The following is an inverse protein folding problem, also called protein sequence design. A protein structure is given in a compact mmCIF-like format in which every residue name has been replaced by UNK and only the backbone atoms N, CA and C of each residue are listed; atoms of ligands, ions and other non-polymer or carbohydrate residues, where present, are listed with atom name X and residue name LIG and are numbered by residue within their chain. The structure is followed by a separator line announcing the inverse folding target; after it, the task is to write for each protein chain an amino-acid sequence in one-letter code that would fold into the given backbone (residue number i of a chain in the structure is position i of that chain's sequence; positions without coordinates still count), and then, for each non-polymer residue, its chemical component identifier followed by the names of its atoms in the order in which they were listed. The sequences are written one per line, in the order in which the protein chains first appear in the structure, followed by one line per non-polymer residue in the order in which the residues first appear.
data_IF_096948859542
#
_entry.id   IF_096948859542
#
_cell.length_a   1.000
_cell.length_b   1.000
_cell.length_c   1.000
_cell.angle_alpha   90.00
_cell.angle_beta   90.00
_cell.angle_gamma   90.00
#
_symmetry.space_group_name_H-M   'P 1'
#
loop_
_entity.id
_entity.type
_entity.pdbx_description
1 polymer ?
#
# COMPACT_ATOMS: atom_id res chain seq x y z
N UNK A 1 37.05 3.72 52.09
CA UNK A 1 35.93 4.05 51.73
C UNK A 1 35.07 4.39 50.91
N UNK A 2 35.53 4.23 49.31
CA UNK A 2 34.84 4.75 48.20
C UNK A 2 33.59 3.77 47.46
N UNK A 3 33.71 2.40 47.55
CA UNK A 3 33.00 1.58 47.46
C UNK A 3 31.38 1.10 47.63
N UNK A 4 30.69 1.76 48.53
CA UNK A 4 29.67 1.87 48.83
C UNK A 4 28.80 2.92 47.96
N UNK A 5 29.32 3.61 47.53
CA UNK A 5 28.75 4.86 46.64
C UNK A 5 28.24 4.77 45.16
N UNK A 6 29.64 3.38 44.66
CA UNK A 6 29.12 2.87 43.40
C UNK A 6 27.92 2.35 43.16
N UNK A 7 27.56 1.43 43.92
CA UNK A 7 26.35 0.50 44.13
C UNK A 7 25.26 1.51 44.01
N UNK A 8 25.06 2.23 44.72
CA UNK A 8 23.72 2.86 44.77
C UNK A 8 23.76 3.92 43.65
N UNK A 9 24.74 4.29 42.72
CA UNK A 9 24.24 5.19 41.44
C UNK A 9 24.19 4.02 40.06
N UNK A 10 24.49 2.72 40.66
CA UNK A 10 24.22 1.83 39.38
C UNK A 10 22.69 1.37 39.66
N UNK A 11 22.27 1.37 40.73
CA UNK A 11 20.89 0.43 40.74
C UNK A 11 19.64 1.95 40.09
N UNK A 12 20.53 3.00 40.00
CA UNK A 12 19.47 3.69 40.24
C UNK A 12 19.47 4.33 38.62
N UNK A 13 20.35 4.31 37.88
CA UNK A 13 21.03 4.25 36.82
C UNK A 13 19.94 3.60 35.77
N UNK A 14 19.56 2.56 36.28
CA UNK A 14 18.34 1.27 35.51
C UNK A 14 17.11 1.44 35.83
N UNK A 15 16.91 2.62 36.72
CA UNK A 15 15.28 2.91 37.10
C UNK A 15 14.61 3.83 36.04
N UNK A 16 14.84 5.01 35.06
CA UNK A 16 14.31 5.63 34.50
C UNK A 16 14.67 5.95 33.12
N UNK A 17 13.88 4.82 32.36
CA UNK A 17 13.67 4.90 30.70
C UNK A 17 11.84 5.19 31.41
N UNK A 18 11.09 6.47 31.13
CA UNK A 18 10.33 6.24 31.32
C UNK A 18 9.41 5.28 30.66
N UNK A 19 8.58 4.54 30.77
CA UNK A 19 8.08 3.57 29.83
C UNK A 19 6.58 4.76 28.94
N UNK A 20 7.45 4.78 27.71
CA UNK A 20 6.55 5.74 26.87
C UNK A 20 4.64 4.92 26.72
N UNK A 21 4.02 6.30 27.62
CA UNK A 21 2.35 5.65 28.01
C UNK A 21 1.83 5.10 26.10
N UNK A 22 1.28 4.58 26.16
CA UNK A 22 0.22 3.70 25.11
C UNK A 22 -0.09 4.63 24.10
N UNK A 23 0.42 4.72 22.73
CA UNK A 23 0.23 5.76 21.71
C UNK A 23 -1.20 5.37 21.21
N UNK A 24 -2.06 6.14 22.20
CA UNK A 24 -3.63 5.87 21.25
C UNK A 24 -4.02 6.12 20.19
N UNK A 25 -4.03 5.47 19.01
CA UNK A 25 -4.72 5.85 17.91
C UNK A 25 -5.35 6.66 17.84
N UNK A 26 -5.35 7.36 16.37
CA UNK A 26 -6.23 8.54 16.73
C UNK A 26 -7.51 7.81 15.82
N UNK A 27 -8.29 9.10 15.99
CA UNK A 27 -9.95 8.40 15.86
C UNK A 27 -10.37 8.50 14.21
N UNK A 28 -9.39 9.20 13.70
CA UNK A 28 -9.11 9.34 11.66
C UNK A 28 -8.95 7.50 11.94
N UNK A 29 -7.25 7.49 12.30
CA UNK A 29 -7.10 5.65 12.04
C UNK A 29 -7.67 4.55 12.23
N UNK A 30 -8.34 4.83 13.46
CA UNK A 30 -9.16 3.91 14.07
C UNK A 30 -10.44 3.68 13.02
N UNK A 31 -10.82 4.52 12.61
CA UNK A 31 -12.11 4.11 11.48
C UNK A 31 -11.82 4.42 10.00
N UNK A 32 -10.43 4.60 9.78
CA UNK A 32 -9.96 4.36 8.39
C UNK A 32 -10.56 3.32 7.49
N UNK A 33 -10.83 2.53 8.04
CA UNK A 33 -11.78 1.68 6.99
C UNK A 33 -13.09 1.75 6.73
N UNK A 34 -13.95 2.31 7.65
CA UNK A 34 -15.32 2.51 7.48
C UNK A 34 -15.18 3.98 6.33
N UNK A 35 -14.36 4.79 6.92
CA UNK A 35 -13.52 6.02 6.30
C UNK A 35 -13.47 5.66 4.60
N UNK A 36 -12.51 4.68 4.11
CA UNK A 36 -12.05 4.34 2.98
C UNK A 36 -13.57 3.50 2.46
N UNK A 37 -13.91 2.84 2.79
CA UNK A 37 -15.44 2.13 2.46
C UNK A 37 -16.36 3.33 2.14
N UNK A 38 -16.77 4.14 2.62
CA UNK A 38 -17.20 5.60 2.62
C UNK A 38 -17.11 6.08 1.07
N UNK A 39 -15.56 6.33 1.29
CA UNK A 39 -15.17 7.17 -0.12
C UNK A 39 -15.66 6.30 -0.92
N UNK A 40 -14.99 5.02 -1.40
CA UNK A 40 -15.77 4.00 -1.99
C UNK A 40 -16.71 4.18 -2.69
N UNK A 41 -17.91 4.71 -1.85
CA UNK A 41 -18.96 4.59 -2.14
C UNK A 41 -19.26 5.39 -3.03
N UNK A 42 -19.14 6.47 -1.89
CA UNK A 42 -19.31 8.15 -2.33
C UNK A 42 -18.52 8.20 -3.97
N UNK A 43 -17.54 7.68 -4.17
CA UNK A 43 -16.75 7.74 -5.71
C UNK A 43 -17.66 6.95 -6.74
N UNK A 44 -18.19 5.80 -6.62
CA UNK A 44 -18.86 5.11 -7.24
C UNK A 44 -20.49 5.98 -8.11
N UNK A 45 -20.40 6.57 -6.43
CA UNK A 45 -22.09 6.76 -6.81
C UNK A 45 -22.10 8.69 -7.89
N UNK A 46 -20.85 8.83 -7.24
CA UNK A 46 -20.43 10.17 -8.46
C UNK A 46 -20.17 9.60 -9.57
N UNK A 47 -19.50 9.04 -9.44
CA UNK A 47 -18.63 8.64 -11.28
C UNK A 47 -20.02 8.01 -11.90
N UNK A 48 -21.21 7.65 -11.44
CA UNK A 48 -21.99 7.07 -12.24
C UNK A 48 -23.52 8.33 -12.16
N UNK A 49 -22.89 9.32 -11.53
CA UNK A 49 -24.09 10.40 -11.66
C UNK A 49 -23.38 11.51 -12.83
N UNK A 50 -21.98 11.57 -12.60
CA UNK A 50 -21.35 12.78 -13.50
C UNK A 50 -20.30 11.88 -14.40
N UNK A 51 -21.16 11.03 -15.45
CA UNK A 51 -20.33 10.52 -16.69
C UNK A 51 -19.33 11.83 -17.81
N UNK A 52 -19.93 12.71 -17.58
CA UNK A 52 -19.22 13.65 -18.17
C UNK A 52 -17.59 14.27 -17.88
N UNK A 53 -17.45 13.99 -16.44
CA UNK A 53 -16.53 14.01 -15.64
C UNK A 53 -15.44 12.85 -16.26
N UNK A 54 -15.82 11.60 -15.87
CA UNK A 54 -15.21 10.38 -16.32
C UNK A 54 -14.46 10.41 -17.81
N UNK A 55 -15.71 10.81 -18.59
CA UNK A 55 -15.79 10.99 -20.18
C UNK A 55 -14.34 12.01 -20.51
N UNK A 56 -14.35 13.58 -20.05
CA UNK A 56 -13.30 14.35 -19.49
C UNK A 56 -12.46 13.69 -19.58
N UNK A 57 -12.53 13.04 -18.24
CA UNK A 57 -11.02 12.39 -17.54
C UNK A 57 -10.03 11.34 -18.58
N UNK A 58 -11.38 10.75 -19.28
CA UNK A 58 -10.28 9.83 -20.95
C UNK A 58 -10.17 10.56 -21.94
N UNK A 59 -10.69 11.65 -22.06
CA UNK A 59 -10.59 12.57 -23.02
C UNK A 59 -8.69 13.56 -22.67
N UNK A 60 -8.77 13.73 -21.56
CA UNK A 60 -7.34 14.28 -21.01
C UNK A 60 -5.94 13.11 -21.68
N UNK A 61 -6.32 11.95 -22.03
CA UNK A 61 -5.46 10.96 -22.63
C UNK A 61 -4.89 11.87 -23.85
N UNK A 62 -3.63 11.73 -23.64
CA UNK A 62 -2.46 12.22 -24.54
C UNK A 62 -2.34 11.38 -25.66
N UNK A 63 -2.96 11.95 -27.23
CA UNK A 63 -3.27 11.10 -28.55
C UNK A 63 -4.12 9.78 -28.56
N UNK A 64 -4.65 9.35 -29.20
CA UNK A 64 -5.55 8.19 -29.84
C UNK A 64 -4.69 7.01 -29.37
N UNK A 65 -5.07 6.29 -28.13
CA UNK A 65 -4.78 4.52 -28.08
C UNK A 65 -4.25 4.52 -27.18
N UNK A 66 -3.89 5.36 -26.26
CA UNK A 66 -2.69 5.52 -25.26
C UNK A 66 -3.00 5.06 -24.20
N UNK A 67 -3.75 4.44 -22.53
CA UNK A 67 -4.20 4.32 -21.82
C UNK A 67 -3.88 5.04 -20.25
N UNK A 68 -2.86 6.31 -20.79
CA UNK A 68 -2.22 6.98 -19.56
C UNK A 68 -2.49 7.90 -19.69
N UNK A 69 -3.56 7.92 -18.49
CA UNK A 69 -4.07 9.23 -17.98
C UNK A 69 -3.44 10.04 -17.24
N UNK A 70 -3.14 11.66 -17.76
CA UNK A 70 -1.82 11.78 -17.13
C UNK A 70 -2.88 12.44 -15.78
N UNK A 71 -3.94 12.48 -15.02
CA UNK A 71 -4.71 12.52 -14.10
C UNK A 71 -3.94 11.51 -12.73
N UNK A 72 -4.16 10.09 -13.46
CA UNK A 72 -3.94 9.31 -12.54
C UNK A 72 -2.18 9.29 -12.27
N UNK A 73 -1.16 9.57 -13.21
CA UNK A 73 -0.09 9.57 -13.29
C UNK A 73 0.26 10.72 -11.79
N UNK A 74 0.12 12.14 -11.81
CA UNK A 74 0.06 12.71 -10.80
C UNK A 74 -0.80 12.27 -9.32
N UNK A 75 -1.49 11.66 -9.73
CA UNK A 75 -2.16 10.44 -8.47
C UNK A 75 -1.08 9.79 -7.64
N UNK A 76 -0.81 9.00 -8.41
CA UNK A 76 0.33 7.98 -8.48
C UNK A 76 1.72 8.72 -7.95
N UNK A 77 2.11 10.11 -8.61
CA UNK A 77 3.13 10.74 -8.23
C UNK A 77 2.95 10.98 -6.91
N UNK A 78 2.05 11.69 -6.15
CA UNK A 78 1.42 11.92 -5.12
C UNK A 78 1.69 11.08 -3.73
N UNK A 79 1.26 10.32 -4.19
CA UNK A 79 0.99 8.82 -3.48
C UNK A 79 2.56 8.45 -3.16
N UNK A 80 3.43 8.05 -3.92
CA UNK A 80 4.82 7.98 -3.58
C UNK A 80 5.41 8.80 -3.38
N UNK A 81 5.59 10.03 -3.40
CA UNK A 81 6.47 11.19 -2.84
C UNK A 81 6.36 11.23 -1.36
N UNK A 82 5.27 11.12 -1.00
CA UNK A 82 5.22 11.27 0.83
C UNK A 82 5.73 9.70 1.33
N UNK A 83 5.85 8.49 1.08
CA UNK A 83 6.70 7.49 1.28
C UNK A 83 8.17 8.26 1.15
N UNK A 84 8.33 8.15 -0.25
CA UNK A 84 9.99 8.20 -0.36
C UNK A 84 10.14 9.29 0.46
N UNK A 85 9.47 10.74 0.97
CA UNK A 85 10.27 11.79 1.72
C UNK A 85 10.61 11.11 3.63
N UNK A 86 9.81 9.87 3.68
CA UNK A 86 10.34 9.55 5.49
C UNK A 86 11.41 8.29 5.10
N UNK A 87 11.74 8.05 3.46
CA UNK A 87 12.91 7.27 3.82
C UNK A 87 14.02 8.35 4.19
N UNK A 88 15.31 7.40 5.31
CA UNK A 88 16.13 7.72 5.75
C UNK A 88 17.47 7.04 5.24
N UNK A 89 18.33 7.83 3.99
CA UNK A 89 19.08 7.09 3.34
C UNK A 89 20.76 6.63 3.97
N UNK A 90 20.95 7.00 5.02
CA UNK A 90 21.61 6.19 6.13
C UNK A 90 21.26 4.77 6.70
N UNK A 91 19.91 4.72 6.66
CA UNK A 91 19.19 2.86 6.75
C UNK A 91 19.65 2.18 5.83
N UNK A 92 19.59 2.97 4.56
CA UNK A 92 19.79 1.87 3.37
C UNK A 92 20.93 1.45 2.85
N UNK A 93 22.59 1.45 3.72
CA UNK A 93 23.45 0.92 3.85
C UNK A 93 23.79 -0.23 4.86
N UNK A 94 22.68 0.33 5.62
CA UNK A 94 22.43 -0.70 6.72
C UNK A 94 21.54 -2.20 6.17
N UNK A 95 21.12 -1.91 5.95
CA UNK A 95 20.01 -2.64 4.53
C UNK A 95 20.88 -3.91 3.93
N UNK A 96 21.55 -3.21 2.85
CA UNK A 96 22.49 -3.66 2.05
C UNK A 96 23.91 -4.92 2.80
N UNK A 97 23.90 -4.62 3.89
CA UNK A 97 24.72 -5.69 4.75
C UNK A 97 24.00 -6.93 4.92
N UNK A 98 22.57 -6.82 4.95
CA UNK A 98 21.77 -7.95 5.55
C UNK A 98 21.00 -8.53 3.94
N UNK A 99 21.71 -9.14 3.58
CA UNK A 99 21.07 -9.77 1.71
C UNK A 99 20.24 -10.46 2.05
N UNK A 100 19.92 -11.40 2.89
CA UNK A 100 19.16 -12.19 2.97
C UNK A 100 17.08 -12.33 3.24
N UNK A 101 17.48 -10.88 4.07
CA UNK A 101 16.06 -10.36 4.68
C UNK A 101 15.62 -9.73 3.54
N UNK A 102 16.24 -8.71 2.72
CA UNK A 102 15.87 -7.86 1.90
C UNK A 102 15.69 -8.57 0.10
N UNK A 103 16.23 -10.17 -0.38
CA UNK A 103 15.78 -11.10 -1.17
C UNK A 103 14.57 -11.77 -0.95
N UNK A 104 14.65 -12.27 0.17
CA UNK A 104 13.08 -12.94 0.72
C UNK A 104 11.85 -11.91 0.93
N UNK A 105 12.57 -10.61 1.39
CA UNK A 105 10.79 -9.32 1.14
C UNK A 105 10.71 -9.17 -0.15
N UNK A 106 11.95 -8.80 -1.06
CA UNK A 106 11.67 -8.50 -2.59
C UNK A 106 10.78 -9.95 -3.52
N UNK A 107 11.56 -11.26 -3.16
CA UNK A 107 10.47 -12.07 -3.85
C UNK A 107 9.13 -12.30 -3.50
N UNK A 108 9.50 -12.40 -1.98
CA UNK A 108 7.65 -12.26 -1.68
C UNK A 108 6.65 -10.87 -2.03
N UNK A 109 7.05 -9.35 -2.05
CA UNK A 109 6.65 -8.47 -2.74
C UNK A 109 6.95 -8.66 -4.51
N UNK A 110 7.72 -9.00 -5.22
CA UNK A 110 7.98 -8.79 -7.04
C UNK A 110 7.34 -10.41 -7.40
N UNK A 111 7.28 -11.21 -6.67
CA UNK A 111 7.10 -12.48 -6.64
C UNK A 111 5.49 -13.02 -6.05
N UNK A 112 5.15 -13.26 -5.20
CA UNK A 112 4.41 -13.50 -4.30
C UNK A 112 3.01 -12.88 -4.70
N UNK A 113 3.12 -11.36 -4.53
CA UNK A 113 2.01 -10.22 -4.94
C UNK A 113 1.42 -10.50 -6.53
N UNK A 114 2.31 -10.07 -7.53
CA UNK A 114 2.01 -10.37 -8.81
C UNK A 114 1.20 -11.95 -9.46
N UNK A 115 2.30 -12.26 -8.68
CA UNK A 115 1.95 -14.06 -9.04
C UNK A 115 0.61 -14.74 -8.56
N UNK A 116 0.65 -14.23 -7.50
CA UNK A 116 -0.90 -14.17 -6.22
C UNK A 116 -1.64 -13.44 -7.02
N UNK A 117 -1.47 -12.44 -7.39
CA UNK A 117 -3.16 -12.10 -7.59
C UNK A 117 -3.23 -12.43 -9.19
N UNK A 118 -2.20 -13.15 -10.52
CA UNK A 118 -2.46 -13.67 -11.62
C UNK A 118 -2.86 -15.18 -11.41
N UNK A 119 -2.30 -15.40 -10.20
CA UNK A 119 -2.96 -16.66 -10.37
C UNK A 119 -4.10 -16.93 -9.96
N UNK A 120 -4.88 -16.21 -8.87
CA UNK A 120 -5.94 -15.93 -8.49
C UNK A 120 -7.08 -15.37 -9.20
N UNK A 121 -6.70 -14.28 -10.12
CA UNK A 121 -7.69 -14.11 -11.36
C UNK A 121 -7.90 -15.27 -12.54
N UNK A 122 -6.97 -15.91 -12.75
CA UNK A 122 -7.36 -17.07 -13.49
C UNK A 122 -7.50 -18.39 -13.03
N UNK A 123 -7.62 -18.79 -11.54
CA UNK A 123 -8.36 -19.85 -10.80
C UNK A 123 -9.97 -19.02 -10.88
N UNK A 124 -10.22 -17.88 -10.50
CA UNK A 124 -11.53 -17.92 -9.87
C UNK A 124 -12.64 -17.12 -11.62
N UNK A 125 -11.69 -16.57 -12.57
CA UNK A 125 -12.22 -16.00 -13.72
C UNK A 125 -12.62 -17.45 -14.60
N UNK A 126 -11.41 -18.15 -14.65
CA UNK A 126 -11.54 -19.35 -15.44
C UNK A 126 -11.82 -20.66 -15.21
N UNK A 127 -11.81 -20.79 -14.17
CA UNK A 127 -12.06 -22.01 -13.29
C UNK A 127 -13.60 -22.14 -12.48
N UNK A 128 -13.81 -20.85 -11.80
CA UNK A 128 -15.17 -20.69 -10.71
C UNK A 128 -16.03 -19.98 -11.27
N UNK A 129 -15.99 -19.12 -12.59
CA UNK A 129 -16.55 -17.91 -12.92
C UNK A 129 -17.40 -18.41 -14.14
N UNK A 130 -16.46 -19.36 -14.74
CA UNK A 130 -16.19 -19.33 -16.18
C UNK A 130 -17.68 -20.05 -16.43
N UNK A 131 -18.38 -21.25 -15.58
CA UNK A 131 -19.87 -21.58 -15.87
C UNK A 131 -20.77 -20.31 -16.07
N UNK A 132 -20.92 -18.75 -15.47
CA UNK A 132 -21.08 -17.80 -15.24
C UNK A 132 -20.88 -16.53 -16.00
N UNK A 133 -19.85 -16.65 -16.70
CA UNK A 133 -19.74 -15.38 -17.49
C UNK A 133 -19.05 -16.19 -19.05
N UNK A 134 -19.14 -15.26 -20.04
CA UNK A 134 -18.59 -15.15 -21.35
C UNK A 134 -17.25 -15.42 -21.48
N UNK A 135 -16.64 -16.02 -22.43
CA UNK A 135 -14.99 -16.53 -22.24
C UNK A 135 -14.50 -15.00 -22.59
N UNK A 136 -14.85 -13.96 -23.34
CA UNK A 136 -14.59 -12.77 -23.98
C UNK A 136 -14.57 -12.06 -22.15
N UNK A 137 -15.77 -12.01 -21.25
CA UNK A 137 -15.73 -10.99 -20.61
C UNK A 137 -14.69 -11.69 -19.36
N UNK A 138 -14.47 -13.11 -18.95
CA UNK A 138 -13.47 -13.38 -18.49
C UNK A 138 -11.78 -13.47 -18.60
N UNK A 139 -11.47 -12.67 -20.00
CA UNK A 139 -10.09 -12.88 -20.42
C UNK A 139 -9.79 -10.82 -20.03
N UNK A 140 -11.10 -10.31 -20.40
CA UNK A 140 -10.99 -8.65 -20.17
C UNK A 140 -10.98 -8.40 -18.46
N UNK A 141 -11.97 -9.43 -17.95
CA UNK A 141 -11.12 -9.22 -16.15
C UNK A 141 -10.27 -9.72 -15.95
N UNK A 142 -9.70 -10.73 -16.34
CA UNK A 142 -8.64 -10.94 -15.88
C UNK A 142 -7.40 -10.73 -16.33
N UNK A 143 -7.69 -9.53 -17.24
CA UNK A 143 -6.48 -8.80 -17.71
C UNK A 143 -6.73 -7.49 -17.04
N UNK A 144 -8.15 -6.93 -16.11
CA UNK A 144 -8.14 -5.76 -15.14
C UNK A 144 -7.62 -5.71 -13.81
N UNK A 145 -7.61 -7.42 -13.36
CA UNK A 145 -7.19 -8.03 -12.33
C UNK A 145 -5.86 -8.42 -11.83
N UNK A 146 -5.04 -7.96 -13.23
CA UNK A 146 -3.36 -8.68 -13.11
C UNK A 146 -2.83 -7.15 -13.07
#
# INVERSE_FOLDING_TARGET
MRRSDDAVNESQLIRAVPAAGPKRLAFFERYLTVWVFLCMVAGVVLGRALPGVTAALSKLEFGRGSQVNVPIGVLLWLMIYPMMLKVDFSAIGGMARKPKGLMVTLFVNWLVKPFGMAFLAWVFMQHVFAAWIAPELARGYTAGLI
#
